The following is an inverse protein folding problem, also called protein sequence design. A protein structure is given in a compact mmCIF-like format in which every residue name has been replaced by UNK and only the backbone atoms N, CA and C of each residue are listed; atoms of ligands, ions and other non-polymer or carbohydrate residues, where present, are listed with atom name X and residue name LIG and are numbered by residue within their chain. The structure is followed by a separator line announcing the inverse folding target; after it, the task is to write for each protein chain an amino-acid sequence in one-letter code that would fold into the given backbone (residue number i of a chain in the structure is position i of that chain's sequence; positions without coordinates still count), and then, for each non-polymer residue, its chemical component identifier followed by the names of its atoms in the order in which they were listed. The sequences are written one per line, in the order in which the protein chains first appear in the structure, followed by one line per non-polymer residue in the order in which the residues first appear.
data_IF_009214075366
#
_entry.id   IF_009214075366
#
_cell.length_a   1.000
_cell.length_b   1.000
_cell.length_c   1.000
_cell.angle_alpha   90.00
_cell.angle_beta   90.00
_cell.angle_gamma   90.00
#
_symmetry.space_group_name_H-M   'P 1'
#
loop_
_entity.id
_entity.type
_entity.pdbx_description
1 polymer ?
#
# COMPACT_ATOMS: atom_id res chain seq x y z
N UNK A 1 4.15 -9.95 -11.65
CA UNK A 1 5.51 -9.52 -12.08
C UNK A 1 6.35 -9.77 -11.09
N UNK A 2 7.73 -9.65 -11.01
CA UNK A 2 8.36 -9.69 -10.17
C UNK A 2 9.44 -8.60 -9.96
N UNK A 3 10.22 -8.69 -9.10
CA UNK A 3 11.24 -7.83 -8.85
C UNK A 3 11.92 -7.46 -10.07
N UNK A 4 12.76 -8.64 -10.66
CA UNK A 4 13.79 -8.04 -12.09
C UNK A 4 12.93 -7.60 -13.47
N UNK A 5 11.95 -7.84 -12.87
CA UNK A 5 11.18 -7.31 -14.45
C UNK A 5 10.45 -5.85 -13.86
N UNK A 6 10.27 -5.72 -12.78
CA UNK A 6 10.16 -4.11 -12.39
C UNK A 6 11.21 -3.40 -12.87
N UNK A 7 12.50 -3.59 -11.98
CA UNK A 7 13.65 -3.18 -12.52
C UNK A 7 13.81 -2.83 -14.26
N UNK A 8 13.89 -3.79 -14.54
CA UNK A 8 13.83 -3.44 -15.71
C UNK A 8 12.90 -2.62 -16.87
N UNK A 9 11.50 -2.53 -16.18
CA UNK A 9 11.04 -0.89 -16.97
C UNK A 9 10.95 -0.18 -15.63
N UNK A 10 11.43 0.11 -15.14
CA UNK A 10 11.84 0.86 -14.38
C UNK A 10 12.80 1.90 -14.92
N UNK A 11 14.31 0.81 -15.24
CA UNK A 11 15.35 1.30 -16.13
C UNK A 11 15.09 1.53 -17.92
N UNK A 12 14.05 1.03 -18.08
CA UNK A 12 13.45 1.58 -19.27
C UNK A 12 12.77 2.90 -19.25
N UNK A 13 12.25 3.35 -18.25
CA UNK A 13 11.37 4.50 -18.26
C UNK A 13 12.67 5.60 -17.46
N UNK A 14 13.75 5.19 -17.24
CA UNK A 14 15.20 6.30 -16.36
C UNK A 14 16.08 6.65 -18.23
N UNK A 15 15.92 5.65 -18.97
CA UNK A 15 16.60 5.49 -20.23
C UNK A 15 18.20 5.08 -19.66
N UNK A 16 18.14 3.84 -18.76
CA UNK A 16 19.48 3.86 -17.70
C UNK A 16 19.68 2.11 -18.68
N UNK A 17 19.21 1.55 -20.13
CA UNK A 17 19.09 -0.04 -20.07
C UNK A 17 20.60 -0.22 -20.92
N UNK A 18 21.71 0.84 -20.42
CA UNK A 18 23.11 0.09 -20.74
C UNK A 18 23.65 -0.59 -19.84
N UNK A 19 23.89 -1.83 -19.81
CA UNK A 19 24.43 -2.52 -18.78
C UNK A 19 26.08 -2.26 -18.70
N UNK A 20 26.96 -1.63 -19.60
CA UNK A 20 28.17 -1.49 -19.18
C UNK A 20 28.35 -0.22 -18.18
N UNK A 21 27.01 0.48 -18.45
CA UNK A 21 27.01 2.22 -17.56
C UNK A 21 25.97 2.62 -16.87
N UNK A 22 25.78 1.49 -16.56
CA UNK A 22 24.26 2.62 -15.33
C UNK A 22 24.35 2.82 -14.50
N UNK A 23 23.50 4.12 -14.36
CA UNK A 23 23.70 5.22 -13.42
C UNK A 23 23.27 5.31 -12.16
N UNK A 24 22.21 4.48 -12.10
CA UNK A 24 21.63 3.52 -11.09
C UNK A 24 21.95 2.55 -10.64
N UNK A 25 22.63 1.84 -9.52
CA UNK A 25 22.75 0.57 -9.47
C UNK A 25 21.42 -0.46 -8.69
N UNK A 26 21.61 -1.48 -8.92
CA UNK A 26 20.60 -2.22 -8.47
C UNK A 26 19.81 -2.34 -7.02
N UNK A 27 20.87 -1.60 -6.29
CA UNK A 27 20.08 -1.58 -5.24
C UNK A 27 19.46 -0.60 -4.61
N UNK A 28 19.79 0.67 -5.61
CA UNK A 28 18.87 1.79 -5.90
C UNK A 28 17.67 1.67 -6.32
N UNK A 29 17.37 0.59 -7.33
CA UNK A 29 16.54 1.03 -8.00
C UNK A 29 15.38 0.15 -6.72
N UNK A 30 16.11 -0.82 -6.35
CA UNK A 30 15.50 -1.64 -5.57
C UNK A 30 14.56 -1.08 -4.13
N UNK A 31 15.48 -0.47 -3.72
CA UNK A 31 15.19 1.18 -2.77
C UNK A 31 13.68 1.56 -3.18
N UNK A 32 14.39 1.93 -4.34
CA UNK A 32 13.34 3.00 -5.32
C UNK A 32 11.47 2.47 -4.87
N UNK A 33 11.85 1.00 -5.69
CA UNK A 33 10.39 0.07 -5.86
C UNK A 33 10.00 0.55 -4.49
N UNK A 34 10.83 -0.44 -3.71
CA UNK A 34 10.30 -0.34 -2.27
C UNK A 34 9.59 0.61 -1.72
N UNK A 35 10.09 1.41 -1.88
CA UNK A 35 9.23 3.02 -1.34
C UNK A 35 7.98 2.79 -2.12
N UNK A 36 8.23 2.99 -3.18
CA UNK A 36 6.75 3.30 -4.45
C UNK A 36 6.10 1.63 -3.83
N UNK A 37 6.21 0.91 -3.27
CA UNK A 37 4.87 -0.29 -2.72
C UNK A 37 4.96 -0.04 -1.20
N UNK A 38 5.40 0.35 -0.59
CA UNK A 38 4.93 0.86 0.75
C UNK A 38 3.89 1.57 0.76
N UNK A 39 4.27 3.35 -0.49
CA UNK A 39 3.52 3.92 -0.60
C UNK A 39 1.79 3.81 -0.83
N UNK A 40 2.24 2.90 -2.14
CA UNK A 40 1.02 1.92 -2.69
C UNK A 40 0.03 1.53 -1.64
N UNK A 41 0.82 0.57 -1.22
CA UNK A 41 0.41 -0.18 0.24
C UNK A 41 -0.85 0.63 1.24
N UNK A 42 -0.19 1.94 1.55
CA UNK A 42 -0.83 2.38 2.16
C UNK A 42 -2.77 3.16 1.75
N UNK A 43 -2.98 3.22 0.39
CA UNK A 43 -3.54 3.96 -0.71
C UNK A 43 -4.43 2.97 -0.97
N UNK A 44 -3.80 1.40 -1.51
CA UNK A 44 -4.37 0.67 -1.92
C UNK A 44 -4.02 -0.99 -1.39
N UNK A 45 -3.72 -1.41 -0.15
CA UNK A 45 -3.32 -2.46 0.43
C UNK A 45 -4.18 -3.74 -0.01
N UNK A 46 -3.36 -4.33 0.02
CA UNK A 46 -3.61 -5.69 -0.15
C UNK A 46 -5.09 -6.15 0.45
N UNK A 47 -6.07 -6.85 -0.03
CA UNK A 47 -7.19 -7.21 1.40
C UNK A 47 -7.01 -8.38 1.44
N UNK A 48 -7.15 -8.64 2.68
CA UNK A 48 -7.23 -9.57 3.33
C UNK A 48 -8.55 -10.24 4.73
N UNK A 49 -8.94 -10.93 4.73
CA UNK A 49 -9.91 -11.73 5.30
C UNK A 49 -9.09 -12.50 6.89
N UNK A 50 -9.47 -12.42 7.96
CA UNK A 50 -8.75 -13.42 8.62
C UNK A 50 -9.65 -13.63 9.53
N UNK A 51 -10.07 -15.05 9.91
CA UNK A 51 -10.99 -15.57 10.98
C UNK A 51 -10.42 -15.45 12.40
N UNK A 52 -10.56 -14.75 13.58
CA UNK A 52 -9.97 -14.71 14.81
C UNK A 52 -10.79 -15.11 15.89
N UNK A 53 -10.32 -15.64 16.74
CA UNK A 53 -11.25 -16.51 17.86
C UNK A 53 -12.38 -15.17 18.76
N UNK A 54 -13.22 -15.06 19.33
CA UNK A 54 -13.63 -13.77 20.09
C UNK A 54 -12.98 -14.68 21.43
N UNK A 55 -13.30 -13.73 22.66
CA UNK A 55 -13.07 -14.15 23.91
C UNK A 55 -14.65 -14.01 24.37
N UNK A 56 -15.03 -14.79 25.29
CA UNK A 56 -16.60 -14.97 25.84
C UNK A 56 -16.18 -14.13 26.78
N UNK A 57 -17.81 -13.47 26.98
CA UNK A 57 -17.88 -11.67 27.41
C UNK A 57 -17.05 -10.86 27.59
N UNK A 58 -15.99 -10.61 26.44
CA UNK A 58 -15.11 -9.54 26.21
C UNK A 58 -15.39 -9.03 24.35
N UNK A 59 -15.50 -7.46 24.64
CA UNK A 59 -15.05 -6.94 23.63
C UNK A 59 -13.61 -6.49 22.88
N UNK A 60 -13.06 -7.31 23.43
CA UNK A 60 -11.71 -7.15 22.76
C UNK A 60 -11.31 -8.30 21.81
N UNK A 61 -10.95 -8.00 20.63
CA UNK A 61 -10.41 -8.79 19.68
C UNK A 61 -8.63 -8.44 19.80
N UNK A 62 -7.74 -9.80 20.03
CA UNK A 62 -6.08 -9.79 19.66
C UNK A 62 -5.96 -9.91 17.87
N UNK A 63 -5.14 -8.45 17.53
CA UNK A 63 -5.15 -8.67 16.41
C UNK A 63 -3.55 -8.85 16.03
N UNK A 64 -2.93 -9.16 16.86
CA UNK A 64 -1.35 -9.41 17.13
C UNK A 64 -1.09 -10.19 15.54
N UNK A 65 -1.55 -11.61 15.00
CA UNK A 65 -1.07 -12.20 14.57
C UNK A 65 -1.11 -11.22 13.03
N UNK A 66 -2.17 -10.45 13.26
CA UNK A 66 -1.96 -9.48 11.42
C UNK A 66 -1.00 -8.99 10.94
N UNK A 67 -0.09 -9.69 11.15
CA UNK A 67 1.52 -9.10 10.42
C UNK A 67 1.53 -8.06 8.97
N UNK A 68 2.00 -7.06 9.33
CA UNK A 68 2.09 -5.87 7.99
C UNK A 68 0.96 -5.08 7.90
N UNK A 69 -0.19 -5.51 8.93
CA UNK A 69 -0.96 -4.65 8.99
C UNK A 69 -1.64 -2.87 8.22
N UNK A 70 -1.93 -2.55 7.39
CA UNK A 70 -1.67 -1.35 6.96
C UNK A 70 -3.22 -0.67 7.79
N UNK A 71 -4.21 -1.47 7.41
CA UNK A 71 -5.58 -0.87 7.82
C UNK A 71 -6.56 -1.87 8.19
N UNK A 72 -7.32 -1.72 9.24
CA UNK A 72 -8.79 -3.00 9.50
C UNK A 72 -9.59 -2.17 9.11
N UNK A 73 -10.45 -2.71 7.97
CA UNK A 73 -11.70 -2.23 7.36
C UNK A 73 -12.93 -2.23 8.00
N UNK A 74 -13.46 -3.56 8.30
CA UNK A 74 -14.65 -4.20 8.93
C UNK A 74 -14.04 -5.39 9.58
N UNK A 75 -14.91 -5.48 10.87
CA UNK A 75 -15.29 -6.93 11.78
C UNK A 75 -16.55 -6.99 11.46
N UNK A 76 -16.91 -8.41 11.04
CA UNK A 76 -18.05 -9.14 10.88
C UNK A 76 -18.67 -10.16 11.65
N UNK A 77 -19.19 -9.86 12.73
CA UNK A 77 -19.74 -10.60 14.27
C UNK A 77 -21.42 -10.59 14.42
N UNK A 78 -22.08 -11.34 14.57
CA UNK A 78 -21.48 -13.06 14.50
C UNK A 78 -21.37 -13.25 12.95
N UNK A 79 -20.72 -14.17 12.64
CA UNK A 79 -20.10 -14.74 10.81
C UNK A 79 -21.26 -15.48 10.38
N UNK A 80 -21.38 -14.88 8.98
CA UNK A 80 -22.29 -16.43 8.17
C UNK A 80 -23.66 -15.61 8.32
N UNK A 81 -23.78 -14.95 8.73
CA UNK A 81 -25.12 -14.42 8.70
C UNK A 81 -26.20 -13.43 7.59
N UNK A 82 -27.23 -13.51 7.22
CA UNK A 82 -28.16 -13.20 6.40
C UNK A 82 -29.00 -12.17 7.05
N UNK A 83 -28.98 -10.86 6.99
CA UNK A 83 -27.80 -10.08 6.10
C UNK A 83 -27.20 -10.12 7.06
N UNK A 84 -25.19 -9.84 6.31
CA UNK A 84 -24.23 -9.67 7.31
C UNK A 84 -24.21 -8.79 8.83
N UNK A 85 -23.87 -8.70 9.64
CA UNK A 85 -23.52 -7.52 10.90
C UNK A 85 -21.87 -7.75 10.56
N UNK A 86 -22.02 -6.14 10.42
CA UNK A 86 -21.11 -5.33 10.78
C UNK A 86 -20.59 -4.88 12.22
N UNK A 87 -19.68 -4.74 12.54
CA UNK A 87 -19.51 -4.52 14.07
C UNK A 87 -19.36 -3.15 14.09
N UNK A 88 -19.61 -1.92 14.64
CA UNK A 88 -18.45 -0.62 14.98
C UNK A 88 -17.38 -0.85 16.03
N UNK A 89 -16.16 -0.61 15.43
CA UNK A 89 -14.75 -0.97 16.21
C UNK A 89 -13.79 0.55 16.29
N UNK A 90 -13.05 0.11 17.68
CA UNK A 90 -11.95 0.69 17.65
C UNK A 90 -10.91 0.54 17.87
N UNK A 91 -9.62 0.70 16.27
CA UNK A 91 -8.09 0.04 17.31
C UNK A 91 -7.50 0.84 17.88
N UNK A 92 -6.30 0.02 18.89
CA UNK A 92 -5.46 0.64 19.32
C UNK A 92 -4.35 -0.49 19.51
N UNK A 93 -3.35 -0.08 18.95
CA UNK A 93 -2.19 -1.28 18.75
C UNK A 93 -2.92 -2.80 18.42
N UNK A 94 -2.45 -3.46 19.34
CA UNK A 94 -2.66 -4.85 18.34
C UNK A 94 -3.72 -5.31 19.27
N UNK A 95 -5.16 -4.34 19.31
CA UNK A 95 -6.70 -5.19 20.21
C UNK A 95 -7.51 -4.17 19.22
N UNK A 96 -8.43 -4.75 18.24
CA UNK A 96 -9.96 -4.05 18.05
C UNK A 96 -10.63 -4.14 19.34
N UNK A 97 -11.33 -3.13 19.80
CA UNK A 97 -12.28 -2.80 20.88
C UNK A 97 -13.58 -2.74 20.02
N UNK A 98 -14.73 -4.11 20.12
CA UNK A 98 -16.10 -3.31 19.90
C UNK A 98 -17.23 -2.59 20.38
N UNK A 99 -17.02 -1.67 19.92
CA UNK A 99 -17.69 -0.01 20.42
C UNK A 99 -19.38 -0.15 20.82
N UNK A 100 -20.13 -1.11 20.23
CA UNK A 100 -21.43 -1.70 20.63
C UNK A 100 -21.83 -2.55 21.55
N UNK A 101 -23.01 -3.05 21.63
CA UNK A 101 -23.30 -3.73 22.95
C UNK A 101 -23.31 -5.06 22.63
N UNK A 102 -22.42 -5.51 21.45
CA UNK A 102 -22.00 -7.15 21.60
C UNK A 102 -20.74 -7.18 22.10
N UNK A 103 -20.86 -8.26 22.44
CA UNK A 103 -19.84 -8.66 23.20
C UNK A 103 -19.28 -10.12 22.66
N UNK A 104 -18.18 -10.68 22.53
CA UNK A 104 -17.69 -11.87 21.90
C UNK A 104 -18.32 -13.29 23.15
N UNK A 105 -18.36 -14.02 22.07
CA UNK A 105 -18.88 -15.36 22.59
C UNK A 105 -18.19 -16.35 22.81
N UNK A 106 -17.06 -16.48 22.31
CA UNK A 106 -16.03 -17.51 21.89
C UNK A 106 -15.77 -18.53 20.68
N UNK A 107 -16.88 -17.74 19.68
CA UNK A 107 -17.04 -17.97 18.25
C UNK A 107 -15.94 -17.08 17.70
N UNK A 108 -15.75 -17.88 16.18
CA UNK A 108 -14.67 -16.89 15.35
C UNK A 108 -15.55 -15.28 15.05
N UNK A 109 -14.86 -14.22 14.87
CA UNK A 109 -15.02 -13.31 14.14
C UNK A 109 -14.42 -13.08 12.74
N UNK A 110 -14.99 -11.97 11.57
CA UNK A 110 -14.24 -12.10 10.27
C UNK A 110 -13.59 -10.92 10.82
N UNK A 111 -12.48 -10.52 10.28
CA UNK A 111 -11.55 -9.35 10.56
C UNK A 111 -11.25 -8.89 8.81
N UNK A 112 -11.54 -8.17 7.95
CA UNK A 112 -11.33 -7.46 6.69
C UNK A 112 -9.92 -6.44 7.03
N UNK A 113 -9.22 -6.82 6.41
CA UNK A 113 -8.23 -5.93 6.62
C UNK A 113 -7.25 -5.37 5.28
N UNK A 114 -6.57 -4.54 5.60
CA UNK A 114 -5.70 -4.53 4.39
C UNK A 114 -3.96 -4.92 5.24
N UNK A 115 -3.29 -5.46 3.75
CA UNK A 115 -1.90 -5.84 4.48
C UNK A 115 -1.02 -5.04 3.31
N UNK A 116 0.20 -4.57 3.54
CA UNK A 116 0.98 -4.52 2.70
C UNK A 116 1.93 -5.10 1.60
N UNK A 117 1.56 -5.07 0.47
CA UNK A 117 2.00 -5.88 -0.75
C UNK A 117 3.23 -6.37 -0.81
N UNK A 118 4.21 -7.24 -0.91
CA UNK A 118 5.15 -7.42 -1.35
C UNK A 118 5.40 -7.88 -3.22
N UNK A 119 6.22 -7.18 -3.01
CA UNK A 119 7.33 -8.03 -4.63
C UNK A 119 8.72 -8.56 -4.29
N UNK A 120 9.08 -9.83 -4.51
CA UNK A 120 9.83 -10.06 -4.40
C UNK A 120 11.01 -10.57 -5.82
N UNK A 121 12.03 -11.57 -5.79
CA UNK A 121 12.49 -11.78 -6.72
C UNK A 121 11.68 -12.97 -7.55
N UNK A 122 10.66 -13.52 -6.87
CA UNK A 122 10.09 -15.03 -7.63
C UNK A 122 8.53 -14.25 -7.93
N UNK A 123 7.93 -13.56 -6.99
CA UNK A 123 6.05 -13.18 -6.74
C UNK A 123 6.09 -12.11 -6.75
N UNK A 124 4.78 -11.49 -6.69
CA UNK A 124 4.46 -10.26 -6.63
C UNK A 124 2.93 -10.37 -5.86
N UNK A 125 2.34 -9.19 -5.44
CA UNK A 125 1.13 -9.56 -4.61
C UNK A 125 0.14 -8.13 -5.08
N UNK A 126 0.83 -7.72 -6.18
CA UNK A 126 0.43 -6.34 -6.72
C UNK A 126 -0.63 -6.88 -8.06
N UNK A 127 -1.77 -6.43 -7.79
CA UNK A 127 -2.83 -6.60 -9.35
C UNK A 127 -1.98 -6.01 -10.39
N UNK A 128 -2.06 -6.60 -11.62
CA UNK A 128 -1.43 -6.30 -12.57
C UNK A 128 -1.91 -4.46 -13.51
N UNK A 129 -2.99 -4.09 -13.23
CA UNK A 129 -3.70 -2.96 -12.80
C UNK A 129 -2.93 -1.54 -12.62
N UNK A 130 -2.01 -1.83 -11.48
CA UNK A 130 -1.73 -1.24 -10.62
C UNK A 130 0.25 -0.92 -11.00
N UNK A 131 0.07 -2.29 -11.73
CA UNK A 131 2.21 -2.21 -12.09
C UNK A 131 2.79 -0.85 -12.71
N UNK A 132 1.34 0.02 -13.89
CA UNK A 132 1.98 0.94 -14.41
C UNK A 132 2.72 2.30 -12.93
N UNK A 133 1.16 2.33 -12.39
CA UNK A 133 1.45 3.16 -11.36
C UNK A 133 2.81 3.08 -10.18
N UNK A 134 3.01 1.87 -9.95
CA UNK A 134 4.14 1.62 -9.49
C UNK A 134 5.21 1.78 -9.86
N UNK A 135 5.86 1.15 -11.08
CA UNK A 135 7.22 1.88 -11.87
C UNK A 135 7.21 3.57 -12.04
N UNK A 136 5.45 4.14 -12.47
CA UNK A 136 5.88 5.53 -12.40
C UNK A 136 6.64 6.24 -11.22
N UNK A 137 5.99 5.40 -9.72
CA UNK A 137 6.38 5.65 -8.26
C UNK A 137 7.88 5.53 -8.32
N UNK A 138 8.34 4.79 -8.72
CA UNK A 138 9.29 3.82 -8.47
C UNK A 138 10.95 5.00 -9.26
N UNK A 139 10.13 4.74 -10.12
CA UNK A 139 11.15 5.78 -11.37
C UNK A 139 11.17 7.57 -10.41
N UNK A 140 10.59 7.67 -10.06
CA UNK A 140 10.64 9.36 -9.36
C UNK A 140 11.80 9.08 -8.19
N UNK A 141 10.66 8.31 -7.60
CA UNK A 141 11.84 8.04 -6.23
C UNK A 141 13.48 7.93 -6.66
N UNK A 142 14.17 7.09 -7.73
CA UNK A 142 15.19 7.07 -8.13
C UNK A 142 15.85 8.28 -8.56
N UNK A 143 14.74 8.95 -9.36
CA UNK A 143 15.69 10.34 -9.98
C UNK A 143 15.65 11.42 -8.96
N UNK A 144 14.85 11.17 -8.11
CA UNK A 144 14.48 12.57 -6.56
C UNK A 144 16.07 12.15 -5.80
N UNK A 145 16.30 10.73 -5.56
CA UNK A 145 17.31 10.21 -4.82
C UNK A 145 18.65 10.78 -5.32
N UNK A 146 18.68 10.39 -6.96
CA UNK A 146 20.08 11.27 -7.36
C UNK A 146 20.16 12.71 -7.66
N UNK A 147 18.99 12.80 -7.69
CA UNK A 147 18.68 14.82 -7.96
C UNK A 147 19.96 15.58 -6.54
N UNK A 148 19.16 14.48 -5.21
CA UNK A 148 19.72 15.13 -4.34
C UNK A 148 21.45 14.69 -3.85
N UNK A 149 21.93 13.96 -4.48
CA UNK A 149 23.37 13.68 -4.23
C UNK A 149 23.97 14.08 -4.83
N UNK A 150 23.44 14.93 -6.33
CA UNK A 150 24.36 15.15 -7.08
C UNK A 150 24.83 16.83 -6.36
N UNK A 151 23.25 17.20 -6.39
CA UNK A 151 22.96 18.74 -5.54
C UNK A 151 24.13 18.58 -4.65
N UNK A 152 24.43 17.35 -3.67
CA UNK A 152 25.70 17.94 -2.41
C UNK A 152 27.17 17.47 -3.36
N UNK A 153 27.07 17.24 -4.24
CA UNK A 153 28.60 16.74 -4.46
C UNK A 153 28.38 18.61 -5.76
N UNK A 154 27.58 19.33 -6.49
CA UNK A 154 27.57 19.67 -7.30
C UNK A 154 27.87 21.25 -6.82
N UNK A 155 28.44 21.51 -5.89
CA UNK A 155 28.67 22.85 -4.58
C UNK A 155 30.09 23.18 -5.13
N UNK A 156 30.94 22.21 -6.57
CA UNK A 156 32.30 22.80 -7.17
C UNK A 156 32.06 22.56 -8.42
N UNK A 157 30.90 23.56 -9.00
CA UNK A 157 30.69 23.99 -10.46
C UNK A 157 30.22 23.36 -11.82
N UNK A 158 29.02 23.40 -12.02
CA UNK A 158 28.58 22.63 -13.04
C UNK A 158 27.07 22.69 -13.58
N UNK A 159 26.47 22.73 -14.56
CA UNK A 159 25.62 23.52 -14.78
C UNK A 159 24.46 22.79 -14.47
N UNK A 160 23.04 23.48 -15.38
CA UNK A 160 21.95 23.20 -15.14
C UNK A 160 21.01 21.96 -15.26
N UNK A 161 21.59 21.01 -15.50
CA UNK A 161 21.13 19.47 -15.73
C UNK A 161 20.21 18.96 -14.49
N UNK A 162 20.87 19.57 -13.13
CA UNK A 162 20.54 18.98 -11.86
C UNK A 162 19.06 19.02 -11.49
N UNK A 163 18.61 20.70 -11.92
CA UNK A 163 17.24 20.99 -11.87
C UNK A 163 16.33 20.21 -12.97
N UNK A 164 16.68 19.74 -14.27
CA UNK A 164 15.61 18.93 -14.85
C UNK A 164 15.12 17.68 -14.18
N UNK A 165 16.17 17.16 -13.92
CA UNK A 165 15.91 15.85 -12.79
C UNK A 165 14.82 16.15 -11.79
N UNK A 166 15.27 17.13 -10.89
CA UNK A 166 14.52 17.61 -9.69
C UNK A 166 12.58 17.68 -10.45
N UNK A 167 13.01 18.49 -11.26
CA UNK A 167 11.12 19.21 -11.80
C UNK A 167 10.83 17.69 -12.53
N UNK A 168 11.50 17.25 -13.14
CA UNK A 168 10.93 16.04 -13.61
C UNK A 168 10.54 15.05 -12.66
N UNK A 169 11.17 14.93 -11.26
CA UNK A 169 11.26 13.34 -10.52
C UNK A 169 9.66 14.07 -9.62
N UNK A 170 9.65 15.13 -9.22
CA UNK A 170 7.97 15.99 -8.32
C UNK A 170 7.37 16.14 -9.09
N UNK A 171 6.96 16.28 -10.86
CA UNK A 171 6.10 16.20 -11.31
C UNK A 171 5.76 14.51 -11.04
N UNK A 172 6.13 13.57 -11.66
CA UNK A 172 6.08 12.18 -11.70
C UNK A 172 5.87 11.90 -10.02
N UNK A 173 6.23 12.09 -9.27
CA UNK A 173 5.66 11.89 -8.11
C UNK A 173 4.38 12.71 -7.47
N UNK A 174 4.46 13.51 -8.02
CA UNK A 174 3.00 14.02 -7.60
C UNK A 174 1.84 13.43 -8.79
N UNK A 175 2.05 13.16 -10.03
CA UNK A 175 1.22 12.46 -10.51
C UNK A 175 1.34 10.89 -9.91
N UNK A 176 2.23 10.20 -9.76
CA UNK A 176 1.85 8.94 -8.78
C UNK A 176 1.51 8.90 -7.39
N UNK A 177 0.81 10.34 -6.64
CA UNK A 177 0.19 10.00 -5.51
C UNK A 177 -1.13 10.70 -5.78
N UNK A 178 -1.67 11.25 -7.25
CA UNK A 178 -3.14 11.36 -7.90
C UNK A 178 -3.59 10.44 -8.11
N UNK A 179 -2.67 9.43 -8.68
CA UNK A 179 -2.77 8.18 -9.23
C UNK A 179 -3.32 7.07 -7.97
N UNK A 180 -2.59 7.06 -6.98
CA UNK A 180 -3.01 6.17 -5.85
C UNK A 180 -4.05 6.94 -4.96
N UNK A 181 -4.64 8.57 -4.71
CA UNK A 181 -5.38 8.84 -3.96
C UNK A 181 -7.12 8.49 -5.00
N UNK A 182 -6.93 7.97 -6.18
CA UNK A 182 -7.71 7.94 -7.03
C UNK A 182 -8.45 6.50 -6.77
N UNK A 183 -7.11 5.51 -6.65
CA UNK A 183 -7.86 4.23 -6.91
C UNK A 183 -7.93 4.08 -5.25
N UNK A 184 -6.82 4.71 -4.23
CA UNK A 184 -8.11 4.73 -2.76
C UNK A 184 -9.15 5.22 -2.56
N UNK A 185 -9.83 6.08 -3.23
CA UNK A 185 -11.23 6.50 -3.17
C UNK A 185 -12.60 5.51 -3.36
N UNK A 186 -11.66 4.91 -4.82
CA UNK A 186 -12.96 3.84 -5.43
C UNK A 186 -12.90 2.65 -4.60
N UNK A 187 -11.55 2.38 -3.87
CA UNK A 187 -12.11 1.35 -2.58
C UNK A 187 -13.27 1.18 -1.64
N UNK A 188 -13.12 2.72 -0.87
CA UNK A 188 -13.82 2.67 0.03
C UNK A 188 -15.02 3.26 -0.57
N UNK A 189 -15.30 3.47 -1.39
CA UNK A 189 -16.65 4.17 -2.54
C UNK A 189 -16.95 2.31 -2.60
N UNK A 190 -16.84 1.53 -3.08
CA UNK A 190 -17.28 0.18 -3.30
C UNK A 190 -17.70 -0.54 -1.95
N UNK A 191 -17.13 -0.87 -0.63
CA UNK A 191 -17.44 -1.09 0.60
C UNK A 191 -18.71 -0.71 1.00
N UNK A 192 -19.16 0.61 0.92
CA UNK A 192 -20.08 1.29 1.26
C UNK A 192 -21.36 1.25 0.75
N UNK A 193 -20.98 0.98 -0.37
CA UNK A 193 -22.94 0.32 -1.47
C UNK A 193 -22.83 -0.89 -1.49
N UNK A 194 -22.20 -1.63 -0.73
CA UNK A 194 -22.96 -3.17 -0.96
C UNK A 194 -23.40 -3.57 0.37
N UNK A 195 -23.78 -2.81 1.85
CA UNK A 195 -24.27 -3.16 2.48
C UNK A 195 -24.77 -2.37 3.50
N UNK A 196 -25.16 -0.99 2.87
CA UNK A 196 -26.40 -0.20 3.34
C UNK A 196 -27.56 -1.23 3.68
N UNK A 197 -27.77 -1.66 4.73
CA UNK A 197 -29.24 -1.66 4.62
C UNK A 197 -29.75 -0.39 5.27
N UNK A 198 -31.23 -0.37 4.64
CA UNK A 198 -32.26 0.42 4.87
C UNK A 198 -32.55 0.82 6.82
N UNK A 199 -31.71 1.04 7.38
CA UNK A 199 -32.29 1.32 9.01
C UNK A 199 -32.75 1.99 8.75
N UNK A 200 -34.08 2.30 8.25
CA UNK A 200 -35.29 3.08 8.08
C UNK A 200 -36.79 1.91 8.21
N UNK A 201 -36.61 1.52 9.49
CA UNK A 201 -38.05 1.44 10.41
C UNK A 201 -37.97 1.27 11.96
#
# INVERSE_FOLDING_TARGET
MDLSTMRTLVRRDLKDEDNANYRWQDNEIDRAIGRAVAELSRYVPREMKTTIATMDGSRQIDIAALTDRVSIDRVEFPVDETPRRFQRFAVFSDTVTLTGDVEGDGAGCYIYWGKIHTLDGSTSTIPGYLEDVLFLGAAAYAVLAQAQYRTDVAGIGGERADSDYQGWGTARLKEFKSQLRRFGRNRKLKVGMLYQGDDNE
#
